data_IF_134769138683
#
_entry.id   IF_134769138683
#
_cell.length_a   1.000
_cell.length_b   1.000
_cell.length_c   1.000
_cell.angle_alpha   90.00
_cell.angle_beta   90.00
_cell.angle_gamma   90.00
#
_symmetry.space_group_name_H-M   'P 1'
#
loop_
_entity.id
_entity.type
_entity.pdbx_description
1 polymer ?
#
# COMPACT_ATOMS: atom_id res chain seq x y z
N UNK A 1 -22.09 39.35 4.12
CA UNK A 1 -21.52 38.84 3.33
C UNK A 1 -21.70 39.04 1.58
N UNK A 2 -21.28 39.71 0.66
CA UNK A 2 -21.78 40.01 -0.18
C UNK A 2 -21.27 38.85 -1.32
N UNK A 3 -22.37 37.76 -1.94
CA UNK A 3 -21.93 36.78 -2.74
C UNK A 3 -21.31 37.00 -4.17
N UNK A 4 -21.32 38.47 -4.55
CA UNK A 4 -20.96 39.29 -6.04
C UNK A 4 -19.44 39.22 -5.63
N UNK A 5 -18.78 39.90 -4.25
CA UNK A 5 -17.70 40.50 -4.15
C UNK A 5 -16.80 39.06 -4.31
N UNK A 6 -17.07 37.98 -3.73
CA UNK A 6 -16.55 36.71 -3.55
C UNK A 6 -16.38 36.28 -5.10
N UNK A 7 -17.59 36.03 -6.02
CA UNK A 7 -17.85 35.96 -7.47
C UNK A 7 -16.84 36.60 -8.06
N UNK A 8 -16.42 37.70 -7.93
CA UNK A 8 -15.53 38.67 -8.57
C UNK A 8 -14.15 38.09 -8.46
N UNK A 9 -13.84 38.20 -6.76
CA UNK A 9 -12.74 37.67 -6.46
C UNK A 9 -11.88 36.35 -6.98
N UNK A 10 -12.80 34.89 -7.30
CA UNK A 10 -13.04 33.58 -7.81
C UNK A 10 -12.59 33.66 -9.21
N UNK A 11 -13.28 35.04 -9.84
CA UNK A 11 -12.84 35.13 -11.11
C UNK A 11 -11.63 35.48 -11.53
N UNK A 12 -11.34 36.60 -10.98
CA UNK A 12 -9.75 37.35 -10.75
C UNK A 12 -9.17 36.49 -10.75
N UNK A 13 -8.84 35.36 -9.72
CA UNK A 13 -8.18 34.50 -9.09
C UNK A 13 -7.77 33.22 -10.70
N UNK A 14 -8.86 32.58 -11.00
CA UNK A 14 -9.19 32.15 -12.26
C UNK A 14 -8.44 32.56 -13.47
N UNK A 15 -8.58 34.00 -13.59
CA UNK A 15 -8.31 33.77 -15.12
C UNK A 15 -5.91 34.29 -14.23
N UNK A 16 -5.80 34.48 -13.37
CA UNK A 16 -4.57 34.66 -13.12
C UNK A 16 -4.29 33.01 -12.85
N UNK A 17 -4.28 32.27 -12.69
CA UNK A 17 -4.18 30.67 -12.52
C UNK A 17 -3.86 30.01 -13.66
N UNK A 18 -5.08 30.62 -15.00
CA UNK A 18 -5.40 30.30 -16.27
C UNK A 18 -4.05 30.74 -17.22
N UNK A 19 -3.98 32.13 -16.60
CA UNK A 19 -2.46 32.65 -17.08
C UNK A 19 -1.13 32.63 -16.70
N UNK A 20 -0.90 31.54 -15.73
CA UNK A 20 0.28 31.11 -15.20
C UNK A 20 0.39 29.92 -15.28
N UNK A 21 1.12 29.27 -16.04
CA UNK A 21 0.98 27.68 -16.93
C UNK A 21 2.13 27.53 -15.89
N UNK A 22 2.97 27.48 -15.09
CA UNK A 22 3.69 26.83 -13.70
C UNK A 22 3.29 26.55 -12.76
N UNK A 23 1.94 27.39 -11.88
CA UNK A 23 1.08 27.12 -11.49
C UNK A 23 0.02 26.14 -12.45
N UNK A 24 -0.64 26.13 -13.30
CA UNK A 24 -1.10 25.17 -14.31
C UNK A 24 0.13 23.66 -13.78
N UNK A 25 0.69 23.85 -14.47
CA UNK A 25 1.72 22.34 -14.24
C UNK A 25 1.77 21.87 -13.19
N UNK A 26 1.99 22.86 -11.89
CA UNK A 26 2.05 22.48 -10.59
C UNK A 26 0.84 21.31 -10.66
N UNK A 27 -0.30 21.92 -10.50
CA UNK A 27 -1.59 21.58 -10.27
C UNK A 27 -1.91 20.77 -10.73
N UNK A 28 -1.76 20.20 -11.79
CA UNK A 28 -1.62 19.07 -12.88
C UNK A 28 -1.22 18.11 -12.89
N UNK A 29 0.46 18.45 -13.18
CA UNK A 29 1.29 17.51 -14.12
C UNK A 29 1.98 17.07 -12.64
N UNK A 30 2.35 17.84 -11.78
CA UNK A 30 3.02 17.34 -11.03
C UNK A 30 2.35 15.93 -9.83
N UNK A 31 1.31 16.55 -9.84
CA UNK A 31 0.42 15.59 -9.10
C UNK A 31 0.15 14.10 -9.96
N UNK A 32 0.02 14.22 -11.25
CA UNK A 32 -0.14 12.78 -12.05
C UNK A 32 1.32 12.12 -12.54
N UNK A 33 2.28 13.09 -12.22
CA UNK A 33 3.82 12.61 -12.70
C UNK A 33 3.98 11.77 -11.02
N UNK A 34 3.79 12.18 -9.84
CA UNK A 34 3.90 11.80 -8.55
C UNK A 34 3.22 10.45 -8.36
N UNK A 35 2.12 10.42 -9.20
CA UNK A 35 1.33 9.37 -9.06
C UNK A 35 1.89 7.98 -9.70
N UNK A 36 2.46 8.54 -11.17
CA UNK A 36 3.27 7.81 -11.51
C UNK A 36 4.39 6.96 -10.84
N UNK A 37 5.15 7.99 -10.86
CA UNK A 37 6.59 7.50 -9.91
C UNK A 37 6.08 6.71 -8.56
N UNK A 38 4.74 6.56 -7.49
CA UNK A 38 4.84 6.19 -6.56
C UNK A 38 3.96 4.59 -6.73
N UNK A 39 2.91 5.23 -7.63
CA UNK A 39 1.90 4.25 -7.65
C UNK A 39 2.88 3.02 -8.61
N UNK A 40 3.93 2.90 -9.62
CA UNK A 40 4.90 1.82 -10.29
C UNK A 40 6.06 1.97 -8.84
N UNK A 41 6.16 2.58 -8.17
CA UNK A 41 7.53 2.10 -7.55
C UNK A 41 7.07 1.97 -6.00
N UNK A 42 6.13 2.20 -5.62
CA UNK A 42 5.66 2.01 -4.53
C UNK A 42 4.70 0.53 -4.73
N UNK A 43 5.45 -0.41 -4.67
CA UNK A 43 4.39 -1.91 -4.69
C UNK A 43 5.03 -2.65 -3.24
N UNK A 44 3.96 -2.71 -2.89
CA UNK A 44 4.27 -3.81 -1.45
C UNK A 44 3.52 -5.05 -1.65
N UNK A 45 4.10 -5.39 -3.13
CA UNK A 45 3.77 -6.69 -3.29
C UNK A 45 4.66 -7.22 -3.52
N UNK A 46 5.06 -7.97 -2.44
CA UNK A 46 6.54 -9.32 -2.43
C UNK A 46 5.86 -10.29 -3.30
N UNK A 47 6.06 -10.24 -4.77
CA UNK A 47 6.54 -11.34 -5.25
C UNK A 47 7.63 -11.99 -5.03
N UNK A 48 7.97 -13.63 -5.46
CA UNK A 48 9.41 -14.26 -4.97
C UNK A 48 9.91 -13.94 -3.71
N UNK A 49 9.11 -14.15 -2.83
CA UNK A 49 10.03 -14.17 -1.43
C UNK A 49 10.75 -15.62 -1.32
N UNK A 50 12.08 -15.24 -1.20
CA UNK A 50 13.37 -16.15 -1.49
C UNK A 50 13.44 -16.84 -0.37
N UNK A 51 12.54 -18.35 -0.14
CA UNK A 51 12.83 -19.13 0.96
C UNK A 51 13.32 -20.23 0.82
N UNK A 52 14.38 -20.46 2.11
CA UNK A 52 14.88 -21.88 2.67
C UNK A 52 13.87 -22.85 3.26
N UNK A 53 14.52 -23.75 3.11
CA UNK A 53 13.18 -24.73 3.98
C UNK A 53 14.15 -25.78 4.26
N UNK A 54 13.98 -26.30 5.57
CA UNK A 54 14.48 -27.45 6.38
C UNK A 54 13.76 -28.01 7.23
N UNK A 55 13.71 -29.09 6.20
CA UNK A 55 12.32 -30.53 6.37
C UNK A 55 13.04 -31.69 7.25
N UNK A 56 12.90 -31.60 8.80
CA UNK A 56 13.66 -32.85 9.50
C UNK A 56 12.60 -33.93 9.24
N UNK A 57 11.47 -33.51 9.43
CA UNK A 57 10.26 -35.00 8.96
C UNK A 57 10.69 -35.74 7.80
N UNK A 58 10.74 -35.20 6.43
CA UNK A 58 11.55 -36.18 5.77
C UNK A 58 10.23 -37.08 5.08
N UNK A 59 8.81 -36.83 5.47
CA UNK A 59 8.02 -37.40 5.09
C UNK A 59 7.06 -37.16 4.11
N UNK A 60 6.05 -37.94 3.55
CA UNK A 60 5.22 -37.36 2.34
C UNK A 60 4.55 -36.18 3.00
N UNK A 61 3.42 -36.22 3.93
CA UNK A 61 2.89 -35.08 4.37
C UNK A 61 4.03 -33.59 4.49
N UNK A 62 5.10 -34.01 4.70
CA UNK A 62 6.34 -32.76 4.91
C UNK A 62 6.22 -32.19 3.62
N UNK A 63 6.72 -32.92 2.86
CA UNK A 63 6.56 -32.87 1.50
C UNK A 63 5.40 -32.19 0.78
N UNK A 64 4.58 -32.63 0.88
CA UNK A 64 3.31 -31.88 0.61
C UNK A 64 2.56 -30.39 0.68
N UNK A 65 3.07 -30.35 1.58
CA UNK A 65 3.21 -28.93 2.66
C UNK A 65 4.28 -28.01 1.65
N UNK A 66 5.27 -28.59 1.66
CA UNK A 66 6.77 -27.72 0.88
C UNK A 66 6.24 -27.36 -0.57
N UNK A 67 5.58 -28.41 -1.47
CA UNK A 67 4.84 -28.54 -2.50
C UNK A 67 4.08 -27.54 -2.79
N UNK A 68 3.41 -26.95 -1.70
CA UNK A 68 2.22 -26.49 -1.81
C UNK A 68 3.06 -24.75 -1.48
N UNK A 69 3.85 -24.66 -0.87
CA UNK A 69 4.73 -23.43 -0.60
C UNK A 69 5.40 -23.16 -1.96
N UNK A 70 5.41 -23.94 -2.81
CA UNK A 70 6.55 -24.04 -4.11
C UNK A 70 5.32 -23.39 -5.16
N UNK A 71 4.19 -24.09 -5.07
CA UNK A 71 2.88 -24.18 -6.22
C UNK A 71 2.65 -22.31 -6.03
N UNK A 72 2.70 -21.97 -5.05
CA UNK A 72 2.00 -20.29 -4.80
C UNK A 72 3.42 -19.14 -5.16
N UNK A 73 2.64 -18.19 -6.50
CA UNK A 73 3.06 -17.13 -6.86
C UNK A 73 3.92 -16.23 -6.01
N UNK A 74 3.71 -16.53 -4.06
CA UNK A 74 4.66 -15.90 -3.66
C UNK A 74 5.83 -16.12 -3.14
N UNK A 75 5.93 -17.51 -2.99
CA UNK A 75 7.18 -18.34 -2.24
C UNK A 75 8.10 -18.78 -3.52
N UNK A 76 9.17 -18.53 -3.39
CA UNK A 76 10.17 -19.20 -4.44
C UNK A 76 11.62 -19.89 -3.13
N UNK A 77 11.30 -21.35 -3.84
CA UNK A 77 11.97 -22.11 -2.69
C UNK A 77 13.58 -22.19 -3.69
N UNK A 78 14.31 -21.35 -2.92
CA UNK A 78 15.82 -21.34 -3.28
C UNK A 78 16.70 -22.42 -2.93
N UNK A 79 16.56 -23.39 -1.91
CA UNK A 79 16.85 -24.17 -1.08
C UNK A 79 16.35 -25.30 -0.12
N UNK A 80 16.70 -26.38 0.04
CA UNK A 80 16.40 -26.92 0.97
C UNK A 80 17.79 -27.64 1.99
N UNK A 81 17.42 -26.82 2.84
CA UNK A 81 18.96 -26.89 4.02
C UNK A 81 18.32 -28.09 5.10
N UNK A 82 19.75 -28.81 5.41
CA UNK A 82 19.65 -29.95 6.64
C UNK A 82 19.70 -29.61 8.01
N UNK A 83 20.21 -28.28 8.54
CA UNK A 83 20.67 -27.96 9.89
C UNK A 83 19.53 -26.20 9.82
N UNK A 84 19.41 -26.17 11.66
CA UNK A 84 19.37 -24.79 11.92
C UNK A 84 20.24 -23.52 11.64
N UNK A 85 21.49 -24.20 11.80
CA UNK A 85 22.51 -23.57 11.12
C UNK A 85 22.98 -22.61 10.19
N UNK A 86 22.21 -23.41 9.16
CA UNK A 86 22.63 -22.75 7.65
C UNK A 86 21.45 -22.17 7.28
N UNK A 87 20.29 -22.49 7.94
CA UNK A 87 19.14 -21.14 7.94
C UNK A 87 19.89 -20.02 7.93
N UNK A 88 20.53 -19.98 9.60
CA UNK A 88 21.25 -18.23 9.81
C UNK A 88 21.64 -17.37 8.67
N UNK A 89 22.64 -18.51 7.93
CA UNK A 89 23.44 -18.40 7.07
C UNK A 89 22.49 -17.22 5.51
N UNK A 90 21.80 -18.21 5.12
CA UNK A 90 21.03 -17.71 4.50
C UNK A 90 20.41 -16.44 4.65
N UNK A 91 19.86 -16.15 5.87
CA UNK A 91 19.30 -15.08 6.69
C UNK A 91 20.38 -14.12 6.52
N UNK A 92 21.42 -14.49 7.11
CA UNK A 92 22.64 -13.22 7.24
C UNK A 92 23.05 -12.52 6.09
N UNK A 93 23.34 -13.67 5.23
CA UNK A 93 23.59 -13.10 3.54
C UNK A 93 23.03 -12.62 2.89
N UNK A 94 21.59 -12.13 3.59
CA UNK A 94 20.05 -12.19 2.86
C UNK A 94 19.85 -12.64 1.05
N UNK A 95 20.57 -13.80 1.27
CA UNK A 95 19.84 -14.67 0.10
C UNK A 95 18.64 -15.25 0.32
N UNK A 96 17.89 -15.39 1.45
CA UNK A 96 16.74 -15.70 1.91
C UNK A 96 16.09 -14.60 2.59
N UNK A 97 14.38 -14.52 2.42
CA UNK A 97 13.95 -13.71 3.38
C UNK A 97 13.12 -13.92 4.45
N UNK A 98 12.67 -15.51 3.73
CA UNK A 98 12.01 -16.50 5.07
C UNK A 98 12.93 -17.74 4.74
N UNK A 99 12.46 -18.78 6.26
CA UNK A 99 12.55 -20.05 6.59
C UNK A 99 12.17 -20.40 6.84
N UNK A 100 11.83 -21.61 6.93
CA UNK A 100 10.55 -22.36 7.39
C UNK A 100 10.93 -24.40 7.79
N UNK A 101 11.38 -24.50 9.07
CA UNK A 101 11.47 -25.63 9.63
C UNK A 101 10.11 -26.62 10.07
N UNK A 102 10.24 -27.30 9.46
CA UNK A 102 9.33 -28.55 9.67
C UNK A 102 10.02 -29.44 10.79
N UNK A 103 9.48 -29.85 12.17
CA UNK A 103 10.31 -30.69 12.88
C UNK A 103 10.04 -32.41 12.45
N UNK A 104 10.84 -33.09 13.03
CA UNK A 104 10.81 -34.18 12.87
C UNK A 104 9.35 -35.45 13.05
N UNK A 105 9.00 -34.67 14.17
CA UNK A 105 7.39 -35.44 14.29
C UNK A 105 6.04 -35.01 14.16
N UNK A 106 6.69 -34.11 12.74
CA UNK A 106 5.34 -33.50 12.19
C UNK A 106 4.14 -33.88 11.34
N UNK A 107 4.51 -35.23 10.91
CA UNK A 107 3.79 -36.31 10.12
C UNK A 107 2.98 -37.16 10.89
N UNK A 108 4.00 -37.29 12.70
CA UNK A 108 3.55 -38.04 13.79
C UNK A 108 1.94 -37.71 14.72
N UNK A 109 2.52 -36.37 14.42
CA UNK A 109 1.55 -35.20 15.42
C UNK A 109 0.53 -35.37 14.79
N UNK A 110 0.49 -35.01 13.04
CA UNK A 110 -1.09 -34.60 12.49
C UNK A 110 -1.34 -35.89 12.07
N UNK A 111 -1.22 -36.86 12.28
CA UNK A 111 -1.70 -38.55 12.27
C UNK A 111 -2.50 -39.04 13.27
N UNK A 112 -2.17 -38.48 14.79
CA UNK A 112 -2.24 -38.35 16.16
C UNK A 112 -3.62 -37.33 16.33
N UNK A 113 -3.97 -36.75 15.51
CA UNK A 113 -4.65 -35.67 15.91
C UNK A 113 -4.36 -34.57 16.36
N UNK A 114 -3.38 -34.48 16.97
CA UNK A 114 -1.78 -33.29 17.98
C UNK A 114 -1.91 -31.98 16.73
N UNK A 115 -2.06 -31.11 17.41
CA UNK A 115 -1.18 -29.86 16.75
C UNK A 115 -0.20 -30.01 16.62
N UNK A 116 0.56 -29.88 15.15
CA UNK A 116 2.26 -30.16 15.16
C UNK A 116 2.24 -28.57 14.58
N UNK A 117 3.73 -27.90 15.61
CA UNK A 117 3.90 -26.82 15.09
C UNK A 117 4.80 -26.99 14.28
N UNK A 118 4.78 -25.89 13.61
CA UNK A 118 5.97 -25.46 11.89
C UNK A 118 6.45 -24.23 12.58
N UNK A 119 7.75 -23.54 12.39
CA UNK A 119 8.56 -22.96 12.67
C UNK A 119 8.94 -21.94 11.61
N UNK A 120 8.54 -20.93 11.86
CA UNK A 120 8.74 -19.96 10.63
C UNK A 120 9.55 -18.64 11.14
N UNK A 121 10.41 -18.32 10.29
CA UNK A 121 11.67 -17.09 10.71
C UNK A 121 11.35 -16.36 9.01
N UNK A 122 11.32 -15.34 9.30
CA UNK A 122 11.20 -13.96 8.80
C UNK A 122 11.94 -12.55 8.80
N UNK A 123 13.13 -12.48 7.72
CA UNK A 123 14.26 -11.32 7.70
C UNK A 123 12.74 -10.13 8.38
N UNK A 124 12.94 -9.30 9.24
CA UNK A 124 11.98 -8.32 9.58
C UNK A 124 13.09 -6.65 9.17
N UNK A 125 13.91 -6.92 8.85
CA UNK A 125 14.50 -5.78 8.01
C UNK A 125 13.40 -4.59 7.40
N UNK A 126 12.63 -5.61 6.52
CA UNK A 126 11.66 -4.38 6.13
C UNK A 126 10.07 -5.29 6.73
N UNK A 127 9.93 -4.43 8.19
CA UNK A 127 8.32 -5.16 8.82
C UNK A 127 7.31 -5.42 7.78
N UNK A 128 6.91 -4.50 6.32
CA UNK A 128 6.10 -4.76 5.46
C UNK A 128 6.08 -6.04 4.91
N UNK A 129 7.17 -6.04 4.55
CA UNK A 129 7.74 -7.52 3.48
C UNK A 129 7.50 -8.60 4.48
N UNK A 130 7.97 -8.60 6.03
CA UNK A 130 7.76 -9.74 6.92
C UNK A 130 6.54 -10.05 7.51
N UNK A 131 5.30 -9.11 7.70
CA UNK A 131 3.83 -9.19 7.43
C UNK A 131 3.29 -9.72 6.97
N UNK A 132 3.19 -9.20 5.62
CA UNK A 132 3.05 -9.90 4.59
C UNK A 132 3.42 -11.57 4.42
N UNK A 133 4.40 -11.52 4.56
CA UNK A 133 4.69 -13.19 4.23
C UNK A 133 4.46 -14.04 5.49
N UNK A 134 4.06 -13.92 6.79
CA UNK A 134 3.57 -14.43 7.80
C UNK A 134 2.19 -14.27 7.54
N UNK A 135 1.60 -13.05 6.73
CA UNK A 135 0.26 -13.39 6.44
C UNK A 135 0.02 -14.55 5.20
N UNK A 136 0.74 -14.48 4.18
CA UNK A 136 0.52 -15.61 3.53
C UNK A 136 0.70 -17.00 4.18
N UNK A 137 1.95 -17.41 4.92
CA UNK A 137 2.38 -18.60 5.17
C UNK A 137 0.89 -18.93 6.14
N UNK A 138 0.16 -18.10 7.00
CA UNK A 138 -0.99 -18.30 7.66
C UNK A 138 -2.38 -19.06 6.88
N UNK A 139 -2.26 -18.14 5.54
CA UNK A 139 -3.16 -18.78 4.44
C UNK A 139 -2.42 -20.57 3.77
N UNK A 140 -1.60 -20.64 3.57
CA UNK A 140 -0.96 -21.73 2.86
C UNK A 140 -1.32 -22.90 4.03
N UNK A 141 -0.55 -22.54 5.12
CA UNK A 141 -0.63 -23.33 6.45
C UNK A 141 -2.43 -23.63 6.63
N UNK A 142 -3.23 -22.75 6.57
CA UNK A 142 -4.58 -22.85 6.89
C UNK A 142 -5.73 -23.55 6.03
N UNK A 143 -5.01 -23.92 4.76
CA UNK A 143 -5.26 -24.00 3.29
C UNK A 143 -5.34 -26.28 3.49
N UNK A 144 -3.57 -26.33 4.06
CA UNK A 144 -3.33 -27.31 4.13
C UNK A 144 -3.77 -28.63 5.51
N UNK A 145 -3.59 -27.29 6.73
CA UNK A 145 -4.89 -27.78 7.60
C UNK A 145 -6.33 -28.17 7.25
N UNK A 146 -6.97 -27.79 7.03
CA UNK A 146 -8.17 -28.06 5.84
C UNK A 146 -8.43 -28.72 5.36
N UNK A 147 -7.54 -29.25 4.40
CA UNK A 147 -7.42 -30.42 3.55
C UNK A 147 -7.21 -31.76 4.25
N UNK A 148 -6.34 -31.67 5.58
CA UNK A 148 -6.03 -32.61 6.23
C UNK A 148 -6.81 -33.19 7.28
N UNK A 149 -7.56 -31.79 7.99
CA UNK A 149 -9.07 -32.26 8.57
C UNK A 149 -9.64 -32.82 8.08
N UNK A 150 -10.21 -32.56 6.24
CA UNK A 150 -11.32 -33.13 6.02
C UNK A 150 -10.92 -34.72 5.71
N UNK A 151 -10.00 -35.00 5.92
CA UNK A 151 -9.49 -36.43 5.28
C UNK A 151 -9.69 -37.53 7.05
N UNK A 152 -9.71 -36.39 8.05
CA UNK A 152 -9.97 -37.13 9.53
C UNK A 152 -11.31 -36.73 10.02
N UNK A 153 -11.72 -35.49 9.90
CA UNK A 153 -12.78 -35.63 10.42
C UNK A 153 -13.76 -34.24 9.24
N UNK A 154 -14.97 -34.86 8.62
CA UNK A 154 -15.16 -33.92 8.03
C UNK A 154 -16.21 -32.19 8.96
N UNK A 155 -15.35 -31.42 8.14
CA UNK A 155 -15.64 -30.16 9.28
C UNK A 155 -16.78 -29.90 9.21
N UNK A 156 -17.66 -29.90 10.21
CA UNK A 156 -19.41 -28.98 10.65
C UNK A 156 -19.48 -27.74 10.17
N UNK A 157 -18.49 -26.87 9.81
CA UNK A 157 -18.57 -25.56 8.85
C UNK A 157 -17.61 -25.47 8.01
N UNK A 158 -17.61 -25.43 6.97
CA UNK A 158 -17.13 -25.11 5.66
C UNK A 158 -16.99 -23.91 5.63
N UNK A 159 -16.07 -23.08 6.20
CA UNK A 159 -15.68 -21.44 6.50
C UNK A 159 -14.62 -21.36 4.70
N UNK A 160 -15.50 -20.76 3.73
CA UNK A 160 -14.76 -20.51 2.52
C UNK A 160 -14.64 -18.89 2.71
N UNK A 161 -13.32 -18.80 2.73
CA UNK A 161 -12.91 -17.11 3.00
C UNK A 161 -12.79 -16.87 1.22
N UNK A 162 -13.69 -15.91 1.44
CA UNK A 162 -13.48 -15.10 -0.15
C UNK A 162 -13.47 -13.54 0.45
N UNK A 163 -12.19 -13.58 -0.41
CA UNK A 163 -12.05 -11.50 -0.45
C UNK A 163 -13.28 -10.92 -1.34
N UNK A 164 -13.97 -10.16 -0.74
CA UNK A 164 -14.97 -9.56 -1.83
C UNK A 164 -14.30 -8.70 -2.61
N UNK A 165 -13.05 -7.73 -2.32
CA UNK A 165 -12.75 -5.99 -3.31
C UNK A 165 -11.34 -7.01 -2.93
N UNK A 166 -10.79 -6.68 -4.15
CA UNK A 166 -8.78 -7.01 -4.19
C UNK A 166 -8.92 -8.41 -4.35
N UNK A 167 -9.65 -9.52 -5.05
CA UNK A 167 -9.16 -10.71 -4.95
C UNK A 167 -7.64 -11.17 -5.44
N UNK A 168 -7.19 -10.79 -5.70
CA UNK A 168 -6.08 -10.83 -6.25
C UNK A 168 -5.05 -9.99 -5.14
N UNK A 169 -5.14 -9.42 -4.01
CA UNK A 169 -4.55 -8.76 -2.64
C UNK A 169 -3.26 -7.60 -3.66
N UNK A 170 -3.19 -7.10 -4.66
CA UNK A 170 -2.55 -6.09 -5.23
C UNK A 170 -2.72 -4.95 -4.43
N UNK A 171 -1.42 -5.02 -3.52
CA UNK A 171 -1.40 -3.46 -2.97
C UNK A 171 -1.90 -2.28 -3.94
N UNK A 172 -1.20 -2.03 -4.83
CA UNK A 172 -1.74 -0.91 -5.64
C UNK A 172 -2.90 -0.26 -5.59
N UNK A 173 -4.06 -1.39 -5.52
CA UNK A 173 -5.15 -1.05 -5.35
C UNK A 173 -5.76 -0.45 -3.96
N UNK A 174 -4.96 -0.77 -2.75
CA UNK A 174 -5.07 0.12 -1.43
C UNK A 174 -3.98 1.10 -1.49
N UNK A 175 -3.03 1.30 -2.06
CA UNK A 175 -1.99 2.21 -2.04
C UNK A 175 -2.22 3.41 -2.90
N UNK A 176 -2.80 3.15 -3.93
CA UNK A 176 -3.30 4.24 -4.78
C UNK A 176 -3.90 5.51 -4.22
N UNK A 177 -4.98 4.86 -3.74
CA UNK A 177 -6.20 6.13 -3.11
C UNK A 177 -5.68 6.78 -2.19
N UNK A 178 -4.42 6.18 -1.30
CA UNK A 178 -4.30 7.10 -0.19
C UNK A 178 -3.37 7.82 -0.09
N UNK A 179 -2.66 7.68 -1.68
CA UNK A 179 -1.41 8.19 -2.36
C UNK A 179 -2.24 9.53 -2.82
N UNK A 180 -3.32 9.47 -3.88
CA UNK A 180 -4.15 10.44 -4.41
C UNK A 180 -4.58 11.48 -3.07
N UNK A 181 -4.67 11.21 -2.04
CA UNK A 181 -5.47 11.70 -0.85
C UNK A 181 -4.06 12.61 -0.25
N UNK A 182 -2.94 11.90 0.07
CA UNK A 182 -1.50 12.94 0.45
C UNK A 182 -1.32 13.96 -0.58
N UNK A 183 -1.24 13.42 -1.56
CA UNK A 183 -0.72 14.13 -3.05
C UNK A 183 -0.96 15.44 -3.54
N UNK A 184 -2.31 15.26 -3.24
CA UNK A 184 -3.64 16.52 -3.53
C UNK A 184 -3.38 16.77 -2.20
N UNK A 185 -3.08 16.66 -0.67
CA UNK A 185 -3.08 17.46 0.12
C UNK A 185 -1.97 18.10 0.11
N UNK A 186 -0.78 18.21 0.13
CA UNK A 186 0.48 18.44 -0.30
C UNK A 186 0.48 19.68 -1.29
N UNK A 187 -0.12 19.36 -2.53
CA UNK A 187 -0.40 20.33 -3.73
C UNK A 187 -1.32 21.57 -3.09
N UNK A 188 -2.25 21.47 -2.73
CA UNK A 188 -3.41 21.87 -1.86
C UNK A 188 -2.08 22.96 -1.07
N UNK A 189 -2.20 22.62 -0.16
CA UNK A 189 -1.48 23.49 0.80
C UNK A 189 0.09 24.14 -0.01
N UNK A 190 0.46 23.48 -0.70
CA UNK A 190 1.83 24.39 -1.95
C UNK A 190 1.04 25.89 -2.35
N UNK A 191 0.26 25.11 -2.94
CA UNK A 191 -0.79 26.57 -3.94
C UNK A 191 -1.08 27.72 -3.40
N UNK A 192 -1.79 27.17 -1.93
CA UNK A 192 -2.79 27.91 -1.40
C UNK A 192 -1.35 28.89 -0.75
N UNK A 193 -0.33 28.08 0.30
CA UNK A 193 0.67 29.07 0.25
C UNK A 193 1.42 29.96 -0.42
N UNK A 194 1.80 29.24 -1.75
CA UNK A 194 2.01 30.45 -2.62
C UNK A 194 1.16 31.90 -2.83
N UNK A 195 -0.06 31.10 -3.02
CA UNK A 195 -0.65 32.55 -3.27
C UNK A 195 -0.58 33.51 -2.54
N UNK A 196 -0.94 33.03 -1.23
CA UNK A 196 -0.69 34.03 0.07
C UNK A 196 0.16 34.74 -0.28
N UNK A 197 1.89 33.98 -0.28
CA UNK A 197 3.04 34.97 -0.31
C UNK A 197 3.26 35.59 -1.25
N UNK A 198 2.93 35.35 -3.03
CA UNK A 198 2.91 35.72 -3.63
C UNK A 198 1.92 37.47 -3.47
N UNK A 199 0.85 37.91 -2.55
CA UNK A 199 0.35 38.71 -2.42
C UNK A 199 0.99 39.85 -1.39
N UNK A 200 1.37 39.31 -0.61
CA UNK A 200 2.13 40.20 0.49
C UNK A 200 3.76 40.45 -0.66
N UNK A 201 4.52 39.81 -1.23
CA UNK A 201 5.16 39.92 -2.23
C UNK A 201 4.87 41.42 -3.14
N UNK A 202 3.92 41.40 -3.88
CA UNK A 202 3.41 42.03 -4.50
C UNK A 202 2.90 42.96 -4.00
N UNK A 203 2.57 43.67 -3.08
CA UNK A 203 1.85 44.75 -1.95
C UNK A 203 0.23 44.90 -2.31
N UNK A 204 -0.02 43.46 -3.43
CA UNK A 204 -1.44 43.72 -3.84
C UNK A 204 -2.64 43.50 -2.34
N UNK A 205 -1.73 43.12 -1.31
CA UNK A 205 -2.21 43.21 0.24
C UNK A 205 -2.68 44.64 0.57
N UNK A 206 -1.91 45.19 0.31
CA UNK A 206 -2.35 46.75 0.91
C UNK A 206 -3.36 47.70 0.25
N UNK A 207 -3.24 47.17 -1.11
CA UNK A 207 -4.43 47.59 -2.07
C UNK A 207 -5.82 46.84 -1.61
N UNK A 208 -5.93 45.32 -1.49
CA UNK A 208 -7.23 45.33 -0.66
C UNK A 208 -7.76 45.61 0.53
N UNK A 209 -6.63 45.58 1.09
CA UNK A 209 -7.53 46.24 2.52
C UNK A 209 -7.95 47.67 2.22
N UNK A 210 -7.47 48.21 1.51
CA UNK A 210 -8.23 49.62 0.57
C UNK A 210 -9.62 49.61 0.37
N UNK A 211 -9.89 48.36 -0.31
CA UNK A 211 -11.14 48.13 -0.67
C UNK A 211 -12.06 47.82 0.65
N UNK A 212 -13.76 47.88 -0.11
CA UNK A 212 -14.53 47.56 1.11
C UNK A 212 -14.80 46.13 1.59
N UNK A 213 -13.79 45.31 1.26
CA UNK A 213 -13.73 44.07 0.83
C UNK A 213 -13.36 42.98 2.45
N UNK A 214 -14.60 42.30 2.87
CA UNK A 214 -14.02 42.15 3.97
C UNK A 214 -13.23 40.59 4.16
N UNK A 215 -12.38 40.23 5.03
CA UNK A 215 -11.51 38.96 5.30
C UNK A 215 -11.91 37.85 4.60
N UNK A 216 -13.30 37.27 5.53
CA UNK A 216 -14.00 36.04 4.65
C UNK A 216 -14.65 36.21 3.14
N UNK A 217 -14.85 37.02 3.52
CA UNK A 217 -14.87 37.24 1.82
C UNK A 217 -13.98 37.44 0.75
N UNK A 218 -12.80 37.30 1.07
CA UNK A 218 -11.61 37.53 0.16
C UNK A 218 -10.80 36.46 0.43
N UNK A 219 -10.84 35.71 1.70
CA UNK A 219 -10.65 33.96 2.24
C UNK A 219 -11.13 33.14 1.07
N UNK A 220 -12.80 33.10 1.23
CA UNK A 220 -13.32 32.72 0.22
C UNK A 220 -13.17 32.22 -1.02
N UNK A 221 -13.41 33.50 -1.87
CA UNK A 221 -12.92 34.12 -2.76
C UNK A 221 -11.61 33.26 -3.76
N UNK A 222 -10.69 33.26 -2.49
CA UNK A 222 -9.17 32.84 -3.12
C UNK A 222 -9.82 31.02 -3.16
N UNK A 223 -10.01 30.49 -2.03
CA UNK A 223 -10.47 29.28 -1.59
C UNK A 223 -11.27 28.50 -3.11
N UNK A 224 -12.28 28.96 -3.02
CA UNK A 224 -13.43 28.47 -4.48
C UNK A 224 -12.40 27.85 -5.37
N UNK A 225 -12.01 28.90 -6.11
CA UNK A 225 -11.00 28.45 -7.48
C UNK A 225 -10.05 27.34 -7.06
N UNK A 226 -9.12 27.27 -5.98
CA UNK A 226 -7.91 26.09 -5.81
C UNK A 226 -9.00 24.84 -5.37
N UNK A 227 -10.40 25.12 -4.79
CA UNK A 227 -10.77 23.89 -4.51
C UNK A 227 -11.53 23.34 -5.91
N UNK A 228 -11.94 23.77 -6.60
CA UNK A 228 -12.10 23.45 -7.73
C UNK A 228 -11.04 23.18 -8.85
N UNK A 229 -10.21 23.55 -8.60
CA UNK A 229 -9.25 22.54 -9.41
C UNK A 229 -8.74 21.60 -8.88
N UNK A 230 -8.25 21.84 -7.52
CA UNK A 230 -7.74 20.28 -6.54
C UNK A 230 -9.29 19.22 -6.59
N UNK A 231 -10.55 19.51 -7.06
CA UNK A 231 -11.40 18.60 -7.48
C UNK A 231 -11.32 18.20 -9.14
N UNK A 232 -11.25 18.63 -9.99
CA UNK A 232 -10.57 18.53 -11.05
C UNK A 232 -10.14 17.34 -11.47
N UNK A 233 -8.44 18.03 -10.39
CA UNK A 233 -7.36 17.35 -9.97
C UNK A 233 -7.68 15.76 -9.98
N UNK A 234 -8.05 16.03 -8.42
CA UNK A 234 -8.68 14.59 -8.05
C UNK A 234 -9.60 13.61 -8.95
N UNK A 235 -10.23 14.01 -9.69
CA UNK A 235 -11.36 13.32 -11.00
C UNK A 235 -10.06 12.73 -12.01
N UNK A 236 -9.67 13.79 -12.09
CA UNK A 236 -8.22 13.05 -13.40
C UNK A 236 -7.28 11.97 -12.63
N UNK A 237 -7.08 12.28 -11.32
CA UNK A 237 -6.27 10.91 -10.59
C UNK A 237 -6.66 10.18 -10.28
N UNK A 238 -8.30 10.15 -10.17
CA UNK A 238 -9.02 8.69 -10.04
C UNK A 238 -9.36 7.98 -11.52
N UNK A 239 -9.02 8.60 -12.28
CA UNK A 239 -9.82 8.29 -14.31
C UNK A 239 -8.43 7.39 -14.42
N UNK A 240 -7.39 7.91 -14.27
CA UNK A 240 -5.75 7.48 -14.18
C UNK A 240 -5.68 6.25 -14.06
#
# INVERSE_FOLDING_TARGET
MKISRIKAIAKKELIQIRRDPLSLAMAFLMPVMLLFIFGYAITLDVNNLETVVCDLDKSMLSRELVAQFGESDYFTIIDRVHSQEEIDGYLDRGEALVAITIPRNFSENIKKGRPAGLQVIVDGSDSNTATIALGYISGVTGLFSKRIAVKQIPPLIDTRMRVWFNEELKSSNFIIPGLIAVIMSVIADLLTSLTVSREWERGTMEQLISTPVKTQEFILGKLIPYFLIGFIDMLISVLL
#
